data_IF_295874300202
#
_entry.id   IF_295874300202
#
_cell.length_a   1.000
_cell.length_b   1.000
_cell.length_c   1.000
_cell.angle_alpha   90.00
_cell.angle_beta   90.00
_cell.angle_gamma   90.00
#
_symmetry.space_group_name_H-M   'P 1'
#
loop_
_entity.id
_entity.type
_entity.pdbx_description
1 polymer ?
#
# COMPACT_ATOMS: atom_id res chain seq x y z
N UNK A 1 3.45 -5.59 -53.93
CA UNK A 1 3.46 -4.31 -52.99
C UNK A 1 2.74 -4.22 -51.96
N UNK A 2 1.04 -4.06 -52.03
CA UNK A 2 0.19 -3.60 -51.19
C UNK A 2 0.02 -5.07 -50.08
N UNK A 3 -0.03 -6.09 -50.18
CA UNK A 3 0.30 -7.14 -49.71
C UNK A 3 1.48 -6.76 -48.75
N UNK A 4 2.79 -6.81 -48.95
CA UNK A 4 3.93 -6.64 -47.93
C UNK A 4 4.10 -5.38 -47.25
N UNK A 5 3.05 -4.29 -47.29
CA UNK A 5 2.57 -3.31 -46.37
C UNK A 5 1.42 -3.38 -44.95
N UNK A 6 0.66 -4.27 -45.57
CA UNK A 6 -0.06 -4.64 -44.19
C UNK A 6 0.78 -5.62 -43.97
N UNK A 7 1.43 -6.29 -44.07
CA UNK A 7 2.21 -7.71 -43.00
C UNK A 7 2.95 -7.03 -42.31
N UNK A 8 3.81 -5.70 -42.72
CA UNK A 8 4.49 -5.02 -41.58
C UNK A 8 3.94 -4.38 -41.08
N UNK A 9 2.74 -3.62 -40.92
CA UNK A 9 1.69 -3.05 -40.45
C UNK A 9 1.27 -3.48 -39.17
N UNK A 10 1.02 -4.72 -39.54
CA UNK A 10 0.20 -6.25 -38.78
C UNK A 10 1.48 -6.59 -37.67
N UNK A 11 2.35 -6.44 -38.26
CA UNK A 11 3.91 -7.34 -37.29
C UNK A 11 4.05 -6.13 -36.23
N UNK A 12 3.83 -4.49 -36.85
CA UNK A 12 4.70 -3.28 -36.40
C UNK A 12 2.91 -3.23 -35.02
N UNK A 13 1.90 -4.19 -35.05
CA UNK A 13 0.88 -3.61 -34.28
C UNK A 13 0.99 -5.07 -33.30
N UNK A 14 1.44 -6.10 -33.75
CA UNK A 14 1.75 -7.35 -33.19
C UNK A 14 3.05 -7.18 -32.23
N UNK A 15 3.96 -6.23 -32.69
CA UNK A 15 4.93 -5.78 -31.93
C UNK A 15 5.14 -4.99 -30.87
N UNK A 16 3.98 -4.22 -31.05
CA UNK A 16 3.54 -3.71 -29.48
C UNK A 16 2.97 -4.40 -28.54
N UNK A 17 2.62 -5.29 -28.95
CA UNK A 17 1.45 -5.95 -27.90
C UNK A 17 1.99 -6.55 -27.09
N UNK A 18 3.51 -7.33 -27.62
CA UNK A 18 4.91 -8.05 -26.84
C UNK A 18 5.72 -7.19 -26.32
N UNK A 19 5.14 -5.59 -25.50
CA UNK A 19 6.12 -5.38 -24.48
C UNK A 19 5.67 -5.76 -23.49
N UNK A 20 6.28 -7.00 -23.19
CA UNK A 20 6.05 -7.49 -20.92
C UNK A 20 5.88 -6.34 -20.70
N UNK A 21 5.01 -7.22 -19.73
CA UNK A 21 4.28 -5.55 -18.84
C UNK A 21 6.02 -5.12 -18.17
N UNK A 22 5.65 -4.29 -18.36
CA UNK A 22 7.11 -3.57 -18.06
C UNK A 22 7.09 -2.72 -16.64
N UNK A 23 7.29 -3.17 -15.66
CA UNK A 23 7.60 -3.18 -14.17
C UNK A 23 7.54 -1.53 -14.27
N UNK A 24 6.50 -1.17 -13.58
CA UNK A 24 6.62 0.88 -13.94
C UNK A 24 6.98 1.36 -12.48
N UNK A 25 6.98 0.65 -11.70
CA UNK A 25 7.99 1.59 -10.57
C UNK A 25 8.96 0.04 -10.27
N UNK A 26 10.40 0.80 -9.70
CA UNK A 26 11.09 -0.21 -9.11
C UNK A 26 12.03 0.70 -8.07
N UNK A 27 12.81 -0.13 -6.72
CA UNK A 27 13.46 0.20 -6.28
C UNK A 27 15.18 -0.63 -7.09
N UNK A 28 16.07 0.26 -7.18
CA UNK A 28 17.23 -0.48 -7.70
C UNK A 28 18.09 0.49 -6.97
N UNK A 29 19.59 0.22 -6.97
CA UNK A 29 20.70 0.78 -6.43
C UNK A 29 20.17 1.92 -5.45
N UNK A 30 19.60 1.96 -4.43
CA UNK A 30 19.12 2.90 -3.70
C UNK A 30 17.97 4.25 -4.16
N UNK A 31 17.26 3.97 -5.24
CA UNK A 31 16.77 4.52 -6.01
C UNK A 31 15.37 4.23 -6.32
N UNK A 32 14.62 5.19 -6.18
CA UNK A 32 13.03 5.12 -7.06
C UNK A 32 13.09 5.17 -8.23
N UNK A 33 12.56 4.45 -8.77
CA UNK A 33 12.44 4.40 -10.09
C UNK A 33 10.96 4.20 -11.06
N UNK A 34 10.42 5.21 -11.68
CA UNK A 34 9.05 5.56 -12.15
C UNK A 34 8.95 5.65 -13.62
N UNK A 35 8.74 4.96 -14.13
CA UNK A 35 8.77 4.58 -15.66
C UNK A 35 10.12 4.12 -16.23
N UNK A 36 11.35 3.91 -15.53
CA UNK A 36 12.88 4.54 -15.72
C UNK A 36 13.21 5.68 -15.40
N UNK A 37 12.20 6.47 -14.89
CA UNK A 37 12.97 7.70 -14.19
C UNK A 37 13.04 7.65 -12.79
N UNK A 38 14.24 7.94 -12.77
CA UNK A 38 14.82 8.10 -10.90
C UNK A 38 14.04 9.43 -10.40
N UNK A 39 13.24 8.92 -9.47
CA UNK A 39 12.06 9.95 -8.46
C UNK A 39 12.38 10.04 -7.18
N UNK A 40 12.40 11.12 -6.56
CA UNK A 40 13.09 11.47 -5.34
C UNK A 40 11.13 11.22 -4.79
N UNK A 41 10.50 10.23 -3.65
CA UNK A 41 9.30 10.64 -3.28
C UNK A 41 9.34 12.02 -2.08
N UNK A 42 8.42 12.82 -1.92
CA UNK A 42 7.92 13.64 -1.33
C UNK A 42 7.11 13.41 -0.55
N UNK A 43 6.50 12.70 0.56
CA UNK A 43 5.49 11.87 1.07
C UNK A 43 4.63 13.16 1.82
N UNK A 44 3.41 12.71 1.94
CA UNK A 44 2.71 13.48 2.97
C UNK A 44 1.48 12.29 3.52
N UNK A 45 1.70 12.22 4.77
CA UNK A 45 0.63 11.39 5.35
C UNK A 45 -0.99 12.48 5.73
N UNK A 46 -2.00 11.32 5.24
CA UNK A 46 -3.92 11.87 4.77
C UNK A 46 -4.26 10.73 5.10
N UNK A 47 -5.31 10.84 6.01
CA UNK A 47 -5.75 9.53 6.33
C UNK A 47 -7.42 10.27 5.72
N UNK A 48 -7.90 9.74 4.78
CA UNK A 48 -9.46 9.74 3.66
C UNK A 48 -9.98 9.29 5.08
N UNK A 49 -10.56 8.93 6.03
CA UNK A 49 -10.96 8.59 7.13
C UNK A 49 -11.37 9.80 8.31
N UNK A 50 -9.94 10.69 8.26
CA UNK A 50 -10.66 11.65 8.86
C UNK A 50 -10.91 13.14 8.49
N UNK A 51 -11.18 12.75 7.25
CA UNK A 51 -11.58 14.19 6.38
C UNK A 51 -12.89 13.71 5.39
N UNK A 52 -13.87 14.79 5.23
CA UNK A 52 -15.42 14.05 5.48
C UNK A 52 -14.96 14.23 3.45
N UNK A 53 -15.90 13.38 2.52
CA UNK A 53 -15.16 13.16 1.31
C UNK A 53 -15.31 14.46 0.35
N UNK A 54 -16.65 15.21 0.57
CA UNK A 54 -16.64 16.05 0.12
C UNK A 54 -15.12 17.43 0.16
N UNK A 55 -14.76 17.05 0.91
CA UNK A 55 -12.78 17.48 1.19
C UNK A 55 -11.95 16.75 0.67
N UNK A 56 -12.12 15.81 -0.10
CA UNK A 56 -10.69 15.32 -0.71
C UNK A 56 -9.82 15.82 -1.65
N UNK A 57 -10.73 16.11 -2.37
CA UNK A 57 -9.95 17.28 -3.66
C UNK A 57 -9.68 18.22 -2.99
N UNK A 58 -10.28 18.50 -2.05
CA UNK A 58 -9.24 20.10 -1.55
C UNK A 58 -8.29 19.76 -0.88
N UNK A 59 -7.88 18.95 -0.21
CA UNK A 59 -6.92 18.31 0.56
C UNK A 59 -5.67 18.15 -0.20
N UNK A 60 -6.47 17.39 -1.27
CA UNK A 60 -5.05 16.55 -2.16
C UNK A 60 -4.85 18.01 -3.04
N UNK A 61 -5.20 18.67 -3.51
CA UNK A 61 -5.12 20.26 -4.23
C UNK A 61 -3.84 21.29 -3.12
N UNK A 62 -4.24 21.10 -2.14
CA UNK A 62 -3.39 21.60 -1.02
C UNK A 62 -1.81 20.93 -0.78
N UNK A 63 -2.20 19.49 -0.53
CA UNK A 63 -1.21 18.72 -0.15
C UNK A 63 -0.07 18.72 -2.17
N UNK A 64 -0.61 18.76 -3.27
CA UNK A 64 0.05 19.10 -4.04
C UNK A 64 0.92 20.65 -4.49
N UNK A 65 0.00 21.51 -3.82
CA UNK A 65 0.54 23.00 -3.72
C UNK A 65 1.40 23.32 -2.74
N UNK A 66 1.53 22.41 -2.33
CA UNK A 66 2.84 22.25 -0.82
C UNK A 66 4.38 21.65 -1.67
N UNK A 67 4.14 20.90 -2.83
CA UNK A 67 5.38 20.56 -3.24
C UNK A 67 5.59 19.15 -3.26
N UNK A 68 4.15 18.51 -2.59
CA UNK A 68 4.19 16.97 -2.45
C UNK A 68 3.93 16.29 -3.69
N UNK A 69 4.65 15.28 -3.75
CA UNK A 69 4.21 14.47 -5.16
C UNK A 69 3.61 12.80 -4.61
N UNK A 70 3.94 12.70 -3.46
CA UNK A 70 3.07 11.31 -2.99
C UNK A 70 2.50 11.74 -1.99
N UNK A 71 1.56 10.80 -2.00
CA UNK A 71 0.60 10.58 -0.15
C UNK A 71 1.06 9.08 0.85
N UNK A 72 0.58 9.23 2.12
CA UNK A 72 0.50 7.77 2.45
C UNK A 72 -0.68 8.09 3.06
N UNK A 73 -1.11 6.61 3.17
CA UNK A 73 -2.67 6.79 4.22
C UNK A 73 -2.92 5.07 3.90
N UNK A 74 -3.13 4.93 6.11
CA UNK A 74 -3.46 4.09 6.25
C UNK A 74 -4.94 3.54 6.08
N UNK A 75 -5.27 2.39 6.06
CA UNK A 75 -6.44 1.83 5.47
C UNK A 75 -6.76 1.15 7.21
N UNK A 76 -7.72 1.49 7.66
CA UNK A 76 -8.65 1.40 9.04
C UNK A 76 -9.25 0.36 8.76
N UNK A 77 -8.94 -1.30 9.63
CA UNK A 77 -9.85 -2.24 9.40
C UNK A 77 -11.23 -2.29 9.67
N UNK A 78 -11.50 -1.58 11.17
CA UNK A 78 -12.48 -1.26 11.59
C UNK A 78 -13.05 -0.66 10.86
N UNK A 79 -13.09 0.93 10.49
CA UNK A 79 -13.96 1.76 9.61
C UNK A 79 -14.11 0.82 8.31
N UNK A 80 -13.90 0.20 7.95
CA UNK A 80 -14.41 -0.65 6.78
C UNK A 80 -15.27 -1.47 6.92
N UNK A 81 -14.96 -2.68 8.63
CA UNK A 81 -15.40 -3.49 9.32
C UNK A 81 -16.24 -3.52 10.16
N UNK A 82 -17.14 -2.46 9.76
CA UNK A 82 -18.31 -2.16 10.98
C UNK A 82 -19.44 -3.10 11.40
N UNK A 83 -19.82 -3.47 11.05
CA UNK A 83 -20.77 -4.58 10.93
C UNK A 83 -19.90 -5.97 10.84
N UNK A 84 -20.50 -7.29 11.37
CA UNK A 84 -20.23 -8.67 11.04
C UNK A 84 -20.24 -9.12 9.27
N UNK A 85 -19.29 -9.75 8.88
CA UNK A 85 -19.36 -10.19 7.60
C UNK A 85 -19.33 -9.14 6.07
N UNK A 86 -20.02 -8.12 6.61
CA UNK A 86 -19.93 -6.62 5.86
C UNK A 86 -18.92 -5.87 5.53
N UNK A 87 -18.34 -5.39 4.73
CA UNK A 87 -17.33 -4.54 4.19
C UNK A 87 -17.71 -3.39 3.36
N UNK A 88 -17.83 -2.33 4.12
CA UNK A 88 -17.82 -0.93 3.34
C UNK A 88 -17.22 -0.34 3.15
N UNK A 89 -17.01 -0.06 1.68
CA UNK A 89 -16.37 0.63 0.75
C UNK A 89 -17.13 1.86 0.02
N UNK A 90 -17.86 2.33 0.78
CA UNK A 90 -19.24 3.89 -0.01
C UNK A 90 -18.58 4.72 1.10
N UNK A 91 -19.52 5.85 -0.11
CA UNK A 91 -19.39 7.60 0.55
C UNK A 91 -18.12 7.51 1.26
N UNK A 92 -18.14 7.61 2.71
CA UNK A 92 -16.83 8.31 3.54
C UNK A 92 -16.21 7.09 3.47
N UNK A 93 -16.58 5.96 3.19
CA UNK A 93 -15.55 4.36 3.16
C UNK A 93 -14.94 4.16 1.29
N UNK A 94 -15.64 5.09 0.41
CA UNK A 94 -15.31 4.70 -0.64
C UNK A 94 -13.33 5.04 -1.13
N UNK A 95 -12.44 3.93 -0.54
CA UNK A 95 -11.10 4.34 -0.59
C UNK A 95 -10.66 4.58 -2.06
N UNK A 96 -11.43 3.31 -3.06
CA UNK A 96 -11.36 3.23 -4.74
C UNK A 96 -10.99 4.61 -5.29
N UNK A 97 -12.23 5.17 -4.97
CA UNK A 97 -12.51 6.75 -4.59
C UNK A 97 -11.35 7.81 -4.74
N UNK A 98 -11.26 7.76 -3.17
CA UNK A 98 -10.11 8.83 -2.76
C UNK A 98 -8.77 8.26 -3.58
N UNK A 99 -8.40 7.29 -4.22
CA UNK A 99 -7.54 6.48 -4.33
C UNK A 99 -7.41 7.22 -6.36
N UNK A 100 -8.42 7.24 -6.66
CA UNK A 100 -9.02 7.65 -8.05
C UNK A 100 -8.85 9.32 -8.26
N UNK A 101 -9.04 10.17 -6.83
CA UNK A 101 -9.07 11.46 -6.40
C UNK A 101 -7.25 11.86 -6.70
N UNK A 102 -6.39 10.81 -6.19
CA UNK A 102 -5.06 11.17 -6.09
C UNK A 102 -4.26 11.09 -7.62
N UNK A 103 -4.62 10.02 -8.14
CA UNK A 103 -4.73 10.16 -9.50
C UNK A 103 -4.65 11.18 -10.24
N UNK A 104 -6.08 11.55 -10.43
CA UNK A 104 -6.04 13.11 -10.80
C UNK A 104 -5.98 14.50 -10.67
N UNK A 105 -5.45 14.45 -9.20
CA UNK A 105 -4.30 15.27 -8.80
C UNK A 105 -2.95 15.14 -9.28
N UNK A 106 -2.49 14.14 -9.65
CA UNK A 106 -0.91 13.63 -9.75
C UNK A 106 -0.15 13.47 -8.89
N UNK A 107 -1.13 12.84 -7.94
CA UNK A 107 0.01 12.38 -6.37
C UNK A 107 -0.11 10.67 -6.94
N UNK A 108 1.37 10.33 -6.09
CA UNK A 108 1.45 9.09 -5.72
C UNK A 108 0.81 8.14 -4.67
N UNK A 109 0.71 6.85 -4.64
CA UNK A 109 0.18 6.51 -3.41
C UNK A 109 0.88 5.62 -3.04
N UNK A 110 1.00 5.68 -1.14
CA UNK A 110 1.88 4.32 -0.55
C UNK A 110 0.93 4.23 0.24
N UNK A 111 0.36 3.00 0.16
CA UNK A 111 -0.69 2.15 0.53
C UNK A 111 -0.22 1.56 2.22
N UNK A 112 -1.49 1.97 3.31
CA UNK A 112 -0.86 0.71 4.58
C UNK A 112 -1.98 0.35 4.84
N UNK A 113 -1.95 -0.74 4.47
CA UNK A 113 -3.09 -1.26 4.52
C UNK A 113 -3.65 -2.07 5.78
N UNK A 114 -2.90 -1.90 6.79
CA UNK A 114 -3.05 -2.39 7.95
C UNK A 114 -3.25 -4.42 8.10
N UNK A 115 -3.88 -5.28 9.13
CA UNK A 115 -4.94 -4.66 9.51
C UNK A 115 -4.30 -3.84 10.87
N UNK A 116 -3.04 -3.42 11.63
CA UNK A 116 -2.56 -2.91 12.23
C UNK A 116 -2.44 -1.68 11.64
N UNK A 117 -2.23 -0.48 12.60
CA UNK A 117 -1.89 0.99 12.05
C UNK A 117 -1.61 2.06 12.72
N UNK A 118 -1.42 1.00 14.60
CA UNK A 118 -1.60 2.63 15.27
C UNK A 118 -2.75 4.08 15.03
N UNK A 119 -1.80 4.42 14.64
CA UNK A 119 -2.15 5.68 14.03
C UNK A 119 -3.28 6.75 15.46
N UNK A 120 -2.84 6.39 16.23
CA UNK A 120 -3.90 7.07 17.36
C UNK A 120 -5.53 6.32 16.93
N UNK A 121 -5.71 5.51 16.84
CA UNK A 121 -7.05 5.33 16.08
C UNK A 121 -7.48 4.08 16.70
N UNK A 122 -9.15 3.82 17.00
CA UNK A 122 -9.63 3.10 17.84
C UNK A 122 -9.00 1.61 17.64
N UNK A 123 -8.41 0.83 18.66
CA UNK A 123 -8.03 -0.50 18.58
C UNK A 123 -7.29 -0.26 18.14
N UNK A 124 -6.13 0.70 17.13
CA UNK A 124 -4.83 0.29 16.38
C UNK A 124 -5.67 0.23 14.27
N UNK A 125 -6.70 0.61 14.62
CA UNK A 125 -7.75 0.04 13.33
C UNK A 125 -8.30 -1.49 13.59
N UNK A 126 -8.67 -2.38 14.37
CA UNK A 126 -8.88 -3.66 14.48
C UNK A 126 -10.57 -3.43 15.23
N UNK A 127 -11.46 -4.44 14.17
CA UNK A 127 -12.60 -4.31 14.33
C UNK A 127 -12.51 -5.44 15.59
N UNK A 128 -13.47 -4.39 16.59
CA UNK A 128 -13.82 -4.75 17.67
C UNK A 128 -14.08 -6.31 18.45
N UNK A 129 -14.96 -6.96 17.53
CA UNK A 129 -15.72 -7.95 17.20
C UNK A 129 -14.14 -9.07 17.54
N UNK A 130 -13.20 -8.69 17.11
CA UNK A 130 -11.65 -9.51 17.15
C UNK A 130 -11.95 -10.25 18.81
N UNK A 131 -12.33 -9.04 19.70
CA UNK A 131 -11.68 -9.47 21.26
C UNK A 131 -12.57 -10.40 21.54
N UNK A 132 -13.94 -11.24 21.20
CA UNK A 132 -14.82 -12.00 21.38
C UNK A 132 -14.11 -13.54 20.85
N UNK A 133 -13.20 -13.56 20.01
CA UNK A 133 -12.26 -14.76 19.08
C UNK A 133 -11.57 -15.08 20.47
N UNK A 134 -11.97 -16.62 21.26
CA UNK A 134 -11.28 -16.86 22.43
C UNK A 134 -10.31 -17.18 21.48
N UNK A 135 -8.65 -17.29 22.56
CA UNK A 135 -7.39 -17.87 22.17
C UNK A 135 -6.92 -16.65 21.44
N UNK A 136 -7.07 -15.77 21.22
CA UNK A 136 -6.95 -14.73 19.88
C UNK A 136 -5.84 -14.23 20.47
N UNK A 137 -4.93 -14.15 19.76
CA UNK A 137 -2.97 -13.48 19.77
C UNK A 137 -3.46 -12.62 19.38
N UNK A 138 -3.29 -11.20 18.97
CA UNK A 138 -2.65 -10.16 18.03
C UNK A 138 -1.16 -10.08 17.32
N UNK A 139 -1.02 -9.86 16.30
CA UNK A 139 -0.07 -9.80 15.31
C UNK A 139 0.92 -10.92 15.42
N UNK A 140 0.53 -11.87 15.43
CA UNK A 140 1.05 -13.04 15.75
C UNK A 140 0.99 -14.48 14.81
N UNK A 141 1.15 -15.75 14.74
CA UNK A 141 0.97 -16.92 14.14
C UNK A 141 -0.60 -17.58 14.42
N UNK A 142 -1.69 -16.60 15.26
CA UNK A 142 -2.77 -17.34 15.83
C UNK A 142 -3.50 -17.38 14.83
N UNK A 143 -4.15 -18.59 14.70
CA UNK A 143 -4.96 -19.04 13.38
C UNK A 143 -6.26 -18.05 12.99
N UNK A 144 -6.76 -18.01 14.42
CA UNK A 144 -8.06 -16.83 14.34
C UNK A 144 -7.55 -15.78 13.96
N UNK A 145 -6.40 -14.69 13.89
CA UNK A 145 -5.70 -13.94 13.40
C UNK A 145 -5.28 -14.16 12.24
N UNK A 146 -4.85 -14.78 11.71
CA UNK A 146 -4.47 -14.71 10.58
C UNK A 146 -5.47 -15.33 9.50
N UNK A 147 -6.27 -15.84 9.75
CA UNK A 147 -7.95 -15.43 8.93
C UNK A 147 -8.13 -14.55 9.01
N UNK A 148 -8.14 -13.61 10.21
CA UNK A 148 -9.41 -12.52 10.19
C UNK A 148 -8.10 -11.50 8.98
N UNK A 149 -6.90 -11.36 9.14
CA UNK A 149 -6.03 -10.93 8.13
C UNK A 149 -6.32 -10.95 6.97
N UNK A 150 -6.60 -12.92 6.02
CA UNK A 150 -6.38 -13.42 5.33
C UNK A 150 -7.60 -12.16 4.30
N UNK A 151 -8.76 -12.96 4.92
CA UNK A 151 -10.41 -11.71 4.50
C UNK A 151 -10.21 -10.43 4.41
N UNK A 152 -9.71 -9.77 5.73
CA UNK A 152 -9.25 -8.40 5.09
C UNK A 152 -8.53 -8.57 3.99
N UNK A 153 -7.44 -8.47 3.80
CA UNK A 153 -6.39 -8.52 2.96
C UNK A 153 -7.06 -8.68 1.43
N UNK A 154 -7.73 -9.77 1.00
CA UNK A 154 -8.43 -10.55 0.45
C UNK A 154 -9.48 -9.33 -0.62
N UNK A 155 -10.11 -8.87 0.48
CA UNK A 155 -11.10 -8.34 0.62
C UNK A 155 -10.89 -6.71 -0.36
N UNK A 156 -9.69 -6.40 0.75
CA UNK A 156 -9.38 -5.30 -0.17
C UNK A 156 -8.28 -4.95 -1.49
N UNK A 157 -7.55 -6.31 -1.72
CA UNK A 157 -7.34 -6.62 -2.94
C UNK A 157 -8.50 -6.24 -4.27
N UNK A 158 -9.94 -6.84 -3.90
CA UNK A 158 -10.87 -6.75 -5.09
C UNK A 158 -10.99 -4.93 -4.85
N UNK A 159 -10.80 -4.63 -4.31
CA UNK A 159 -11.36 -2.80 -3.77
C UNK A 159 -9.62 -2.23 -4.75
N UNK A 160 -9.11 -2.67 -4.43
CA UNK A 160 -7.56 -1.92 -5.23
C UNK A 160 -6.02 -2.38 -5.54
N UNK A 161 -6.43 -3.48 -5.88
CA UNK A 161 -5.21 -4.22 -6.47
C UNK A 161 -5.32 -3.78 -7.80
N UNK A 162 -6.42 -3.66 -8.70
CA UNK A 162 -6.92 -2.93 -10.05
C UNK A 162 -5.99 -1.32 -10.32
N UNK A 163 -5.80 -0.39 -9.17
CA UNK A 163 -5.30 0.77 -9.01
C UNK A 163 -3.81 0.76 -8.71
N UNK A 164 -2.99 0.12 -8.70
CA UNK A 164 -1.75 -0.34 -8.72
C UNK A 164 -1.03 0.49 -10.06
N UNK A 165 -0.11 1.02 -9.77
CA UNK A 165 0.63 1.93 -10.83
C UNK A 165 1.71 0.30 -12.35
N UNK A 166 1.46 -0.49 -11.97
CA UNK A 166 2.01 -1.83 -12.95
C UNK A 166 0.69 -1.75 -13.73
N UNK A 167 -0.59 -1.31 -13.43
CA UNK A 167 -1.69 -1.72 -14.06
C UNK A 167 -2.07 -0.56 -14.69
N UNK A 168 -1.58 0.62 -14.77
CA UNK A 168 -1.40 2.19 -15.34
C UNK A 168 -1.82 2.91 -13.95
N UNK A 169 -2.08 2.72 -12.97
CA UNK A 169 -2.49 3.71 -12.08
C UNK A 169 -1.53 4.09 -11.20
N UNK A 170 -1.89 4.61 -10.09
CA UNK A 170 -0.35 5.57 -9.15
C UNK A 170 -0.57 4.68 -7.95
N UNK A 171 -0.64 4.08 -6.91
CA UNK A 171 0.00 2.97 -5.92
C UNK A 171 0.89 2.68 -6.67
N UNK A 172 2.24 3.00 -5.71
CA UNK A 172 3.48 2.45 -5.88
C UNK A 172 3.89 1.63 -4.99
N UNK A 173 3.59 1.83 -3.79
CA UNK A 173 4.20 0.35 -2.77
C UNK A 173 2.90 -0.04 -2.10
N UNK A 174 3.05 -0.69 -1.22
CA UNK A 174 2.41 -1.29 0.09
C UNK A 174 2.97 -1.57 1.14
N UNK A 175 2.15 -1.19 2.77
CA UNK A 175 3.30 -1.51 3.28
C UNK A 175 2.69 -3.09 4.40
N UNK A 176 3.70 -3.81 4.28
CA UNK A 176 3.37 -4.70 5.07
C UNK A 176 2.80 -5.30 6.18
N UNK A 177 3.45 -4.50 7.06
CA UNK A 177 2.85 -4.09 8.67
C UNK A 177 3.44 -3.13 8.88
N UNK A 178 3.43 -2.70 10.41
CA UNK A 178 3.68 -1.35 11.13
C UNK A 178 4.21 -1.37 12.19
N UNK A 179 5.61 -0.91 12.32
CA UNK A 179 6.55 -1.26 13.36
C UNK A 179 6.53 -2.14 13.79
N UNK A 180 6.22 -3.53 13.09
CA UNK A 180 6.53 -4.36 13.92
C UNK A 180 7.85 -5.08 14.68
N UNK A 181 8.89 -4.68 14.16
CA UNK A 181 9.97 -4.41 15.32
C UNK A 181 10.20 -4.03 17.13
N UNK A 182 8.70 -3.07 17.01
CA UNK A 182 8.41 -2.44 18.49
C UNK A 182 7.58 -4.01 18.78
N UNK A 183 7.07 -4.85 18.38
CA UNK A 183 5.97 -5.28 18.75
C UNK A 183 6.87 -7.22 19.10
N UNK A 184 7.56 -7.35 18.15
CA UNK A 184 8.08 -8.49 18.11
C UNK A 184 8.88 -8.61 17.17
N UNK A 185 9.41 -10.30 16.71
CA UNK A 185 10.30 -10.09 15.77
C UNK A 185 9.84 -11.91 14.50
N UNK A 186 9.04 -12.60 14.62
CA UNK A 186 7.82 -13.35 13.97
C UNK A 186 8.29 -13.01 12.49
N UNK A 187 9.10 -13.93 11.39
CA UNK A 187 9.12 -13.65 10.71
C UNK A 187 8.41 -14.51 9.89
N UNK A 188 7.51 -15.39 10.17
CA UNK A 188 6.73 -16.08 9.85
C UNK A 188 5.56 -15.43 9.55
N UNK A 189 5.30 -15.15 10.63
CA UNK A 189 3.89 -14.27 10.59
C UNK A 189 4.05 -12.92 9.58
N UNK A 190 5.24 -12.18 9.27
CA UNK A 190 5.42 -11.00 8.39
C UNK A 190 5.29 -11.66 7.01
N UNK A 191 6.22 -13.28 6.64
CA UNK A 191 5.46 -13.82 5.21
C UNK A 191 4.55 -14.48 5.28
N UNK A 192 3.39 -14.82 5.86
CA UNK A 192 2.19 -14.77 5.96
C UNK A 192 1.77 -13.81 5.38
N UNK A 193 1.67 -12.31 6.18
CA UNK A 193 1.05 -11.33 5.79
C UNK A 193 1.27 -10.87 4.19
N UNK A 194 2.86 -10.87 3.35
CA UNK A 194 3.47 -10.79 2.52
C UNK A 194 2.94 -11.78 1.39
N UNK A 195 2.60 -12.73 1.47
CA UNK A 195 1.49 -14.01 0.81
C UNK A 195 0.53 -13.36 0.83
N UNK A 196 -0.49 -13.07 1.86
CA UNK A 196 -1.84 -12.78 1.88
C UNK A 196 -1.64 -11.13 0.65
N UNK A 197 -1.00 -10.27 1.14
CA UNK A 197 -0.94 -8.98 -0.24
C UNK A 197 -0.51 -9.20 -1.34
N UNK A 198 0.32 -10.75 -1.85
CA UNK A 198 0.32 -10.75 -3.03
C UNK A 198 -0.67 -11.18 -4.08
N UNK A 199 -1.72 -12.32 -3.19
CA UNK A 199 -2.53 -13.48 -3.12
C UNK A 199 -3.64 -12.45 -3.41
N UNK A 200 -3.74 -11.46 -3.03
CA UNK A 200 -4.54 -10.02 -3.22
C UNK A 200 -4.41 -9.39 -4.29
N UNK A 201 -3.52 -9.43 -5.30
CA UNK A 201 -3.20 -9.22 -6.42
C UNK A 201 -2.53 -7.75 -6.56
N UNK A 202 -1.43 -7.30 -5.12
CA UNK A 202 -0.76 -6.21 -5.57
C UNK A 202 0.62 -6.65 -5.62
N UNK A 203 0.51 -6.14 -6.86
CA UNK A 203 1.95 -6.91 -7.40
C UNK A 203 2.90 -5.96 -8.03
N UNK A 204 3.28 -5.02 -7.19
CA UNK A 204 3.87 -3.82 -6.31
C UNK A 204 4.95 -3.92 -5.54
N UNK A 205 5.90 -2.93 -5.02
CA UNK A 205 7.07 -3.22 -4.21
C UNK A 205 6.52 -2.98 -2.71
N UNK A 206 6.76 -3.96 -1.56
CA UNK A 206 6.28 -4.24 -0.45
C UNK A 206 7.23 -3.16 0.41
N UNK A 207 6.88 -2.61 1.38
CA UNK A 207 8.01 -1.90 2.61
C UNK A 207 7.44 -2.32 3.67
N UNK A 208 8.61 -2.39 4.53
CA UNK A 208 8.44 -2.53 6.22
C UNK A 208 8.97 -0.83 6.66
N UNK A 209 8.50 -0.62 8.00
CA UNK A 209 8.72 0.44 8.37
C UNK A 209 8.79 0.23 9.85
N UNK A 210 10.16 0.97 10.50
CA UNK A 210 9.79 0.28 11.80
C UNK A 210 10.99 1.47 12.44
N UNK A 211 11.26 1.73 13.76
CA UNK A 211 12.32 2.72 15.00
C UNK A 211 13.65 2.50 14.18
N UNK A 212 15.05 3.23 13.94
CA UNK A 212 16.30 3.15 14.40
C UNK A 212 16.33 1.65 15.60
N UNK A 213 17.22 0.87 15.18
CA UNK A 213 17.24 -0.32 15.95
C UNK A 213 16.70 -1.11 15.45
N UNK A 214 15.01 -1.30 15.40
CA UNK A 214 14.35 -2.23 15.07
C UNK A 214 13.99 -2.84 14.42
N UNK A 215 15.04 -2.05 13.27
CA UNK A 215 14.34 -2.53 11.28
C UNK A 215 15.46 -4.60 11.65
N UNK A 216 16.20 -4.51 12.14
CA UNK A 216 16.44 -5.98 12.30
C UNK A 216 15.43 -7.38 12.42
N UNK A 217 14.49 -6.67 13.39
CA UNK A 217 13.31 -7.29 13.95
C UNK A 217 11.86 -7.12 13.33
N UNK A 218 11.61 -5.79 12.77
CA UNK A 218 10.78 -5.87 12.05
C UNK A 218 11.18 -5.61 10.37
N UNK A 219 12.03 -6.06 10.02
CA UNK A 219 12.14 -6.14 8.51
C UNK A 219 11.87 -7.94 7.92
N UNK A 220 11.46 -8.00 6.51
CA UNK A 220 11.20 -9.23 5.87
C UNK A 220 12.30 -9.31 4.48
N UNK A 221 13.17 -10.33 4.79
CA UNK A 221 13.97 -10.85 2.99
C UNK A 221 13.04 -10.46 1.79
N UNK A 222 12.95 -9.46 0.98
CA UNK A 222 13.08 -9.07 -0.47
C UNK A 222 11.75 -7.71 0.06
N UNK A 223 11.53 -7.22 0.88
CA UNK A 223 10.43 -6.14 1.57
C UNK A 223 11.91 -5.08 1.71
N UNK A 224 11.44 -4.07 1.30
CA UNK A 224 11.89 -2.65 1.49
C UNK A 224 12.00 -2.50 2.77
N UNK A 225 13.01 -1.97 3.67
CA UNK A 225 13.03 -1.85 4.86
C UNK A 225 12.87 -0.02 4.67
N UNK A 226 12.07 0.64 5.14
CA UNK A 226 12.04 2.01 5.96
C UNK A 226 12.36 2.34 7.41
N UNK A 227 12.14 3.57 7.40
CA UNK A 227 12.82 3.78 9.24
C UNK A 227 11.87 5.45 9.23
N UNK A 228 11.22 5.20 10.72
CA UNK A 228 10.48 6.27 11.26
C UNK A 228 11.00 6.91 12.28
N UNK A 229 11.07 7.74 12.33
CA UNK A 229 11.17 8.79 13.97
C UNK A 229 12.82 9.28 13.74
N UNK A 230 13.26 9.22 12.53
CA UNK A 230 14.73 9.89 13.04
C UNK A 230 14.93 11.13 12.57
N UNK A 231 15.51 11.79 13.88
CA UNK A 231 15.19 13.55 13.90
C UNK A 231 16.42 14.36 13.99
N UNK A 232 16.75 15.14 13.67
CA UNK A 232 18.19 15.87 13.36
C UNK A 232 19.22 14.93 12.55
N UNK A 233 20.28 15.14 13.09
CA UNK A 233 21.74 14.56 12.48
C UNK A 233 21.56 13.26 12.04
N UNK A 234 20.83 12.20 12.27
CA UNK A 234 20.88 11.22 12.28
C UNK A 234 19.79 10.57 11.19
N UNK A 235 19.47 11.89 10.36
CA UNK A 235 18.71 11.87 9.07
C UNK A 235 19.84 11.46 8.29
N UNK A 236 21.40 11.95 8.13
CA UNK A 236 22.38 12.02 7.32
C UNK A 236 23.49 10.71 7.50
N UNK A 237 23.21 10.26 8.25
CA UNK A 237 23.70 8.77 9.02
C UNK A 237 23.67 7.52 8.57
N UNK A 238 22.48 7.78 7.81
CA UNK A 238 22.22 6.13 7.26
C UNK A 238 23.15 5.66 6.19
#
# INVERSE_FOLDING_TARGET
>A
MKLIKVFFLIVFILCCELTSAQQRFKIENGSFLIVGKRTQLICGEMHYSCIPHEYWRDRLKRTKAMGLNTISTYVLGNFHKRQPDIFDFKGQADLSHFIKLTQEESLYVLLRPGLYVCAEWDFGGYPYRLLNEEGMVFRSRNEHFLKACERYIMRLGEELSSQTINRGDNILMVQLENEYGSYGDDKIYLSALKNMIQKAGFDIPLLTCDRGGQIEAGHLEGVFPAINGVLGDDILRL
#
